data_IF_527004383853
#
_entry.id   IF_527004383853
#
_cell.length_a   1.000
_cell.length_b   1.000
_cell.length_c   1.000
_cell.angle_alpha   90.00
_cell.angle_beta   90.00
_cell.angle_gamma   90.00
#
_symmetry.space_group_name_H-M   'P 1'
#
loop_
_entity.id
_entity.type
_entity.pdbx_description
1 polymer ?
#
# COMPACT_ATOMS: atom_id res chain seq x y z
N UNK A 1 38.45 20.39 56.06
CA UNK A 1 37.28 21.05 56.19
C UNK A 1 36.89 21.58 54.79
N UNK A 2 36.42 21.00 53.63
CA UNK A 2 35.81 19.31 53.84
C UNK A 2 36.57 18.25 53.13
N UNK A 3 37.99 18.02 53.94
CA UNK A 3 38.18 17.23 54.75
C UNK A 3 37.41 15.48 54.42
N UNK A 4 38.01 14.44 53.52
CA UNK A 4 37.80 13.12 53.89
C UNK A 4 38.24 12.47 53.16
N UNK A 5 39.62 12.78 53.65
CA UNK A 5 40.84 11.97 54.77
C UNK A 5 41.23 10.74 53.61
N UNK A 6 42.57 10.62 53.75
CA UNK A 6 43.65 9.28 53.70
C UNK A 6 43.85 8.86 55.14
N UNK A 7 43.38 7.32 54.83
CA UNK A 7 44.31 6.46 55.96
C UNK A 7 44.71 5.67 54.95
N UNK A 8 46.35 5.45 55.59
CA UNK A 8 47.33 4.35 55.31
C UNK A 8 47.52 3.32 56.47
N UNK A 9 46.79 2.38 56.66
CA UNK A 9 47.56 1.16 57.70
C UNK A 9 47.29 0.02 56.94
N UNK A 10 48.32 -0.86 57.06
CA UNK A 10 49.35 -1.32 57.17
C UNK A 10 49.81 -2.58 56.42
N UNK A 11 51.28 -3.11 56.63
CA UNK A 11 51.69 -3.82 55.56
C UNK A 11 51.64 -5.37 55.53
N UNK A 12 51.62 -5.97 54.88
CA UNK A 12 51.77 -7.31 54.22
C UNK A 12 52.08 -7.32 52.93
N UNK A 13 52.92 -8.08 52.35
CA UNK A 13 53.10 -9.16 51.52
C UNK A 13 52.28 -9.57 50.76
N UNK A 14 52.64 -9.43 48.98
CA UNK A 14 52.65 -10.52 47.86
C UNK A 14 52.65 -10.06 46.70
N UNK A 15 53.74 -10.01 46.24
CA UNK A 15 53.89 -9.68 44.74
C UNK A 15 52.77 -10.51 44.07
N UNK A 16 51.63 -9.94 43.62
CA UNK A 16 50.30 -10.17 42.61
C UNK A 16 50.17 -8.90 41.90
N UNK A 17 50.66 -9.13 40.32
CA UNK A 17 50.36 -8.96 39.39
C UNK A 17 48.59 -8.35 39.61
N UNK A 18 48.54 -6.81 40.11
CA UNK A 18 46.41 -6.40 39.07
C UNK A 18 46.87 -6.55 38.36
N UNK A 19 46.10 -7.48 37.80
CA UNK A 19 45.43 -6.93 36.28
C UNK A 19 44.14 -6.23 36.31
N UNK A 20 44.15 -4.89 36.50
CA UNK A 20 43.34 -4.18 35.86
C UNK A 20 42.77 -4.84 34.60
N UNK A 21 41.70 -6.19 34.88
CA UNK A 21 41.20 -5.93 33.33
C UNK A 21 40.83 -4.81 33.58
N UNK A 22 40.42 -4.22 32.03
CA UNK A 22 39.63 -3.83 31.65
C UNK A 22 38.93 -3.75 30.98
N UNK A 23 37.93 -3.38 31.42
CA UNK A 23 36.12 -3.82 31.00
C UNK A 23 36.21 -3.90 29.23
N UNK A 24 36.16 -4.92 28.79
CA UNK A 24 36.03 -5.47 27.46
C UNK A 24 34.97 -4.30 26.95
N UNK A 25 34.91 -2.75 26.83
CA UNK A 25 33.86 -2.47 26.24
C UNK A 25 33.29 -3.30 25.20
N UNK A 26 31.84 -3.31 25.34
CA UNK A 26 31.58 -4.08 24.32
C UNK A 26 30.62 -2.72 23.59
N UNK A 27 31.57 -1.91 22.34
CA UNK A 27 31.43 -0.50 22.24
C UNK A 27 30.14 -1.03 20.79
N UNK A 28 28.75 -0.47 20.46
CA UNK A 28 28.30 -0.68 19.17
C UNK A 28 28.82 0.35 18.68
N UNK A 29 29.27 0.56 17.61
CA UNK A 29 29.52 1.39 16.22
C UNK A 29 28.17 1.73 15.31
N UNK A 30 27.86 2.76 14.97
CA UNK A 30 26.78 2.55 14.47
C UNK A 30 27.30 3.94 13.24
N UNK A 31 27.18 3.31 12.36
CA UNK A 31 27.64 4.29 10.59
C UNK A 31 26.84 4.68 9.81
N UNK A 32 26.76 6.12 9.69
CA UNK A 32 25.44 6.83 9.06
C UNK A 32 26.12 7.09 7.30
N UNK A 33 24.97 6.82 6.78
CA UNK A 33 25.64 7.04 5.20
C UNK A 33 24.49 8.05 4.26
N UNK A 34 24.99 9.42 4.12
CA UNK A 34 24.33 10.25 3.45
C UNK A 34 23.87 9.90 2.12
N UNK A 35 22.93 10.72 1.45
CA UNK A 35 23.51 11.16 -0.44
C UNK A 35 23.43 12.75 -0.04
N UNK A 36 23.61 13.10 -1.56
CA UNK A 36 24.14 14.29 -1.61
C UNK A 36 23.11 15.41 -1.28
N UNK A 37 21.88 15.07 -1.33
CA UNK A 37 21.22 15.64 -0.71
C UNK A 37 21.17 16.00 0.93
N UNK A 38 21.79 15.69 1.73
CA UNK A 38 22.16 15.21 3.23
C UNK A 38 20.95 14.57 3.53
N UNK A 39 20.49 12.72 3.14
CA UNK A 39 19.50 12.35 3.69
C UNK A 39 19.49 11.02 3.90
N UNK A 40 19.64 10.32 4.61
CA UNK A 40 19.93 9.29 5.45
C UNK A 40 19.77 7.77 4.58
N UNK A 41 20.86 7.12 4.05
CA UNK A 41 20.69 6.48 3.33
C UNK A 41 21.15 4.70 3.89
N UNK A 42 22.11 5.09 4.25
CA UNK A 42 22.45 3.88 4.89
C UNK A 42 22.57 3.75 6.25
N UNK A 43 22.15 2.92 7.43
CA UNK A 43 23.16 2.58 8.86
C UNK A 43 23.56 1.83 8.85
N UNK A 44 24.79 1.00 9.62
CA UNK A 44 25.38 -0.08 9.63
C UNK A 44 26.30 0.04 11.05
N UNK A 45 25.18 -1.18 11.61
CA UNK A 45 25.88 -1.33 13.29
C UNK A 45 27.19 -2.51 13.13
N UNK A 46 28.04 -2.53 14.10
CA UNK A 46 28.98 -3.49 14.14
C UNK A 46 29.17 -3.23 15.61
N UNK A 47 30.26 -4.57 16.17
CA UNK A 47 30.82 -4.54 17.18
C UNK A 47 30.00 -5.58 18.75
N UNK A 48 28.95 -5.44 18.68
CA UNK A 48 27.92 -6.21 19.70
C UNK A 48 26.82 -7.60 19.10
N UNK A 49 26.00 -7.67 19.85
CA UNK A 49 24.73 -8.15 18.96
C UNK A 49 24.20 -8.04 17.88
N UNK A 50 23.91 -6.93 17.39
CA UNK A 50 23.66 -6.57 16.42
C UNK A 50 25.11 -5.90 15.06
N UNK A 51 26.03 -6.73 15.60
CA UNK A 51 27.10 -6.73 14.11
C UNK A 51 26.43 -6.98 13.13
N UNK A 52 26.71 -6.46 12.07
CA UNK A 52 26.22 -6.68 10.82
C UNK A 52 24.86 -6.20 10.74
N UNK A 53 23.84 -5.55 11.15
CA UNK A 53 22.76 -4.87 11.28
C UNK A 53 22.50 -3.76 10.63
N UNK A 54 22.26 -3.53 9.01
CA UNK A 54 22.13 -2.43 8.33
C UNK A 54 20.93 -2.47 7.47
N UNK A 55 20.21 -1.56 7.61
CA UNK A 55 19.14 -0.61 6.85
C UNK A 55 19.62 0.40 5.90
N UNK A 56 18.95 0.49 4.77
CA UNK A 56 19.27 1.10 3.45
C UNK A 56 17.91 1.37 3.39
N UNK A 57 17.53 2.66 2.53
CA UNK A 57 16.43 3.65 2.38
C UNK A 57 17.18 4.09 1.31
N UNK A 58 15.82 3.98 0.25
CA UNK A 58 15.69 4.52 -1.11
C UNK A 58 14.71 5.82 -1.07
N UNK A 59 15.26 6.72 -1.78
CA UNK A 59 14.45 7.95 -2.29
C UNK A 59 13.64 8.09 -3.73
N UNK A 60 12.60 8.77 -3.71
CA UNK A 60 12.61 9.20 -5.35
C UNK A 60 12.99 10.38 -5.40
N UNK A 61 12.39 11.08 -6.68
CA UNK A 61 12.96 12.37 -7.00
C UNK A 61 12.15 13.36 -6.18
N UNK A 62 10.88 12.97 -5.98
CA UNK A 62 10.13 14.16 -4.87
C UNK A 62 10.57 14.36 -3.20
N UNK A 63 11.51 13.43 -3.12
CA UNK A 63 11.86 13.25 -1.44
C UNK A 63 10.96 12.31 -0.34
N UNK A 64 10.15 11.35 -1.33
CA UNK A 64 9.59 10.52 -1.00
C UNK A 64 10.42 9.33 -0.58
N UNK A 65 10.08 8.73 0.91
CA UNK A 65 10.93 6.85 1.01
C UNK A 65 10.34 5.96 -0.52
N UNK A 66 11.05 5.32 -1.22
CA UNK A 66 10.50 4.81 -2.09
C UNK A 66 10.90 3.15 -1.65
N UNK A 67 11.80 3.10 -0.67
CA UNK A 67 11.92 1.51 -0.34
C UNK A 67 12.75 2.18 1.29
N UNK A 68 12.52 0.52 2.46
CA UNK A 68 13.41 0.47 3.82
C UNK A 68 13.77 -1.24 3.56
N UNK A 69 15.31 -1.29 3.71
CA UNK A 69 15.69 -2.76 3.59
C UNK A 69 16.31 -3.16 5.40
N UNK A 70 16.47 -3.75 5.51
CA UNK A 70 16.84 -4.28 6.87
C UNK A 70 17.57 -5.96 6.39
N UNK A 71 19.19 -5.89 6.53
CA UNK A 71 19.80 -6.94 6.77
C UNK A 71 20.63 -6.83 7.30
N UNK A 72 21.19 -8.59 7.78
CA UNK A 72 22.59 -8.62 8.48
C UNK A 72 22.94 -8.69 9.84
N UNK A 73 21.52 -9.28 10.60
CA UNK A 73 21.73 -9.05 12.50
C UNK A 73 21.71 -11.17 12.06
N UNK A 74 22.68 -11.66 12.50
CA UNK A 74 22.40 -13.32 13.05
C UNK A 74 21.11 -13.24 14.04
N UNK A 75 19.90 -13.74 13.51
CA UNK A 75 19.14 -13.80 14.25
C UNK A 75 17.83 -12.66 14.21
N UNK A 76 17.85 -11.62 13.36
CA UNK A 76 17.14 -10.71 13.15
C UNK A 76 15.74 -11.44 11.78
N UNK A 77 15.09 -11.71 12.24
CA UNK A 77 13.94 -12.08 11.41
C UNK A 77 13.40 -10.87 10.43
N UNK A 78 13.64 -10.59 8.99
CA UNK A 78 13.66 -9.86 8.06
C UNK A 78 11.68 -9.78 8.50
N UNK A 79 11.85 -8.34 8.38
CA UNK A 79 9.86 -8.18 8.56
C UNK A 79 9.58 -8.78 7.51
N UNK A 80 8.46 -9.17 7.54
CA UNK A 80 7.82 -9.78 6.31
C UNK A 80 7.26 -8.33 5.05
N UNK A 81 7.62 -9.10 4.17
CA UNK A 81 7.60 -8.36 3.01
C UNK A 81 6.15 -7.08 3.15
N UNK A 82 6.01 -5.72 2.77
CA UNK A 82 5.08 -5.30 2.92
C UNK A 82 3.65 -6.30 1.51
N UNK A 83 2.38 -6.02 1.87
CA UNK A 83 1.53 -6.94 1.14
C UNK A 83 1.32 -5.90 -0.22
N UNK A 84 1.29 -6.97 -1.49
CA UNK A 84 1.63 -6.08 -2.44
C UNK A 84 0.56 -5.20 -2.51
N UNK A 85 0.40 -3.80 -3.48
CA UNK A 85 -0.58 -3.63 -3.83
C UNK A 85 -2.16 -3.67 -4.42
N UNK A 86 -2.67 -2.85 -3.31
CA UNK A 86 -3.86 -3.06 -3.90
C UNK A 86 -4.49 -3.10 -5.56
N UNK A 87 -5.17 -4.02 -6.50
CA UNK A 87 -5.60 -4.10 -7.77
C UNK A 87 -6.52 -3.35 -7.87
N UNK A 88 -6.77 -2.24 -9.42
CA UNK A 88 -8.29 -2.04 -9.36
C UNK A 88 -9.22 -3.40 -9.34
N UNK A 89 -10.67 -3.48 -9.18
CA UNK A 89 -11.08 -4.76 -9.80
C UNK A 89 -11.28 -4.53 -11.11
N UNK A 90 -12.02 -5.75 -11.76
CA UNK A 90 -12.00 -6.26 -12.85
C UNK A 90 -13.92 -6.16 -13.17
N UNK A 91 -13.75 -4.93 -14.18
CA UNK A 91 -14.93 -4.82 -14.83
C UNK A 91 -15.11 -5.83 -16.01
N UNK A 92 -16.36 -6.52 -15.95
CA UNK A 92 -16.64 -7.62 -17.30
C UNK A 92 -17.42 -6.94 -18.04
N UNK A 93 -17.20 -6.68 -19.16
CA UNK A 93 -18.38 -6.42 -20.40
C UNK A 93 -19.89 -6.57 -19.95
N UNK A 94 -20.74 -6.00 -20.06
CA UNK A 94 -22.36 -6.18 -19.88
C UNK A 94 -23.06 -5.68 -21.30
N UNK A 95 -24.08 -7.09 -21.40
CA UNK A 95 -24.98 -6.76 -22.47
C UNK A 95 -26.75 -6.94 -22.29
N UNK A 96 -27.32 -5.85 -23.00
CA UNK A 96 -28.95 -6.05 -22.84
C UNK A 96 -29.55 -5.41 -24.33
N UNK A 97 -30.64 -6.25 -24.71
CA UNK A 97 -31.68 -5.82 -25.64
C UNK A 97 -32.62 -5.24 -24.82
N UNK A 98 -33.12 -4.16 -25.86
CA UNK A 98 -33.94 -3.31 -25.18
C UNK A 98 -35.12 -2.46 -25.86
N UNK A 99 -36.72 -2.52 -26.10
CA UNK A 99 -37.11 -1.53 -26.28
C UNK A 99 -36.61 -0.36 -26.53
N UNK A 100 -37.58 0.52 -27.51
CA UNK A 100 -37.15 2.16 -27.65
C UNK A 100 -37.98 2.70 -26.54
N UNK A 101 -37.78 3.80 -25.92
CA UNK A 101 -38.67 4.92 -25.08
C UNK A 101 -38.73 3.70 -24.07
N UNK A 102 -38.02 2.97 -23.59
CA UNK A 102 -38.10 2.47 -22.00
C UNK A 102 -37.30 2.81 -21.00
N UNK A 103 -37.66 2.67 -19.66
CA UNK A 103 -36.57 2.77 -17.94
C UNK A 103 -36.24 1.39 -18.60
N UNK A 104 -34.76 1.27 -17.82
CA UNK A 104 -33.86 0.01 -17.73
C UNK A 104 -33.49 -0.15 -16.68
N UNK A 105 -33.13 -1.07 -16.10
CA UNK A 105 -32.07 -1.48 -14.73
C UNK A 105 -31.12 -2.27 -15.16
N UNK A 106 -29.89 -2.54 -14.70
CA UNK A 106 -29.05 -3.35 -15.04
C UNK A 106 -28.09 -2.87 -14.07
N UNK A 107 -27.67 -4.83 -13.39
CA UNK A 107 -26.35 -4.28 -11.95
C UNK A 107 -25.56 -5.20 -13.17
N UNK A 108 -24.75 -4.18 -13.19
CA UNK A 108 -23.83 -4.41 -13.47
C UNK A 108 -22.23 -4.08 -12.85
N UNK A 109 -22.58 -4.71 -11.97
CA UNK A 109 -21.34 -5.21 -10.58
C UNK A 109 -21.48 -6.57 -10.88
N UNK A 110 -22.55 -7.71 -11.34
CA UNK A 110 -23.17 -8.40 -10.96
C UNK A 110 -22.01 -9.75 -11.20
N UNK A 111 -21.47 -9.68 -12.38
CA UNK A 111 -20.12 -10.60 -13.16
C UNK A 111 -18.95 -9.71 -13.02
N UNK A 112 -18.62 -8.81 -12.58
CA UNK A 112 -17.08 -8.52 -11.97
C UNK A 112 -16.87 -8.58 -10.64
N UNK A 113 -15.45 -8.91 -10.55
CA UNK A 113 -14.12 -9.45 -9.58
C UNK A 113 -12.97 -8.67 -9.28
N UNK A 114 -12.74 -9.06 -7.82
CA UNK A 114 -11.55 -7.88 -7.46
C UNK A 114 -10.63 -9.30 -7.68
N UNK A 115 -8.97 -9.15 -7.98
CA UNK A 115 -8.33 -10.01 -8.04
C UNK A 115 -7.52 -10.32 -6.65
N UNK A 116 -8.00 -9.89 -5.76
CA UNK A 116 -7.57 -9.82 -3.94
C UNK A 116 -8.99 -10.21 -3.37
N UNK A 117 -10.03 -10.18 -3.62
CA UNK A 117 -11.13 -10.10 -3.30
C UNK A 117 -11.44 -9.09 -2.25
N UNK A 118 -11.39 -8.32 -2.12
CA UNK A 118 -11.98 -7.16 -1.93
C UNK A 118 -13.07 -6.30 -2.35
N UNK A 119 -14.23 -6.97 -1.93
CA UNK A 119 -15.63 -6.76 -1.36
C UNK A 119 -16.10 -5.98 -0.30
N UNK A 120 -17.35 -5.46 -0.38
CA UNK A 120 -18.19 -5.22 -1.79
C UNK A 120 -17.72 -4.01 -2.86
N UNK A 121 -17.94 -4.70 -3.87
CA UNK A 121 -17.86 -3.95 -5.27
C UNK A 121 -19.14 -2.77 -5.31
N UNK A 122 -18.76 -1.52 -5.72
CA UNK A 122 -19.59 -0.62 -6.23
C UNK A 122 -19.23 0.20 -7.30
N UNK A 123 -20.83 0.53 -8.08
CA UNK A 123 -21.37 1.45 -8.95
C UNK A 123 -20.53 2.60 -8.13
N UNK A 124 -19.65 3.63 -9.06
CA UNK A 124 -19.59 4.79 -8.71
C UNK A 124 -19.91 6.20 -9.12
N UNK A 125 -20.12 5.79 -10.91
CA UNK A 125 -20.29 6.76 -11.40
C UNK A 125 -20.97 5.85 -12.48
N UNK A 126 -21.78 6.86 -13.69
CA UNK A 126 -22.15 6.65 -15.06
C UNK A 126 -21.91 7.71 -15.86
N UNK A 127 -21.41 7.61 -17.00
CA UNK A 127 -21.39 8.97 -18.03
C UNK A 127 -21.78 8.83 -19.42
N UNK A 128 -22.72 8.92 -19.26
CA UNK A 128 -23.73 8.76 -20.45
C UNK A 128 -25.05 9.74 -20.62
N UNK A 129 -25.81 10.71 -21.51
CA UNK A 129 -26.63 11.36 -21.52
C UNK A 129 -28.16 10.94 -20.60
N UNK A 130 -28.31 9.23 -20.99
CA UNK A 130 -29.83 8.91 -21.01
C UNK A 130 -29.44 7.85 -19.66
N UNK A 131 -27.98 7.68 -18.90
CA UNK A 131 -27.93 7.01 -18.07
C UNK A 131 -27.95 7.72 -16.71
N UNK A 132 -27.86 6.90 -15.42
CA UNK A 132 -27.84 7.40 -14.16
C UNK A 132 -27.31 5.90 -13.02
N UNK A 133 -26.71 6.79 -11.81
CA UNK A 133 -26.60 5.71 -10.78
C UNK A 133 -28.04 5.20 -10.13
N UNK A 134 -28.79 4.33 -10.35
CA UNK A 134 -29.59 3.59 -10.01
C UNK A 134 -29.44 3.37 -8.20
N UNK A 135 -28.46 2.49 -8.25
CA UNK A 135 -28.31 1.73 -6.67
C UNK A 135 -26.81 1.51 -6.82
N UNK A 136 -26.06 1.57 -5.57
CA UNK A 136 -24.54 0.71 -5.48
C UNK A 136 -24.45 -0.10 -6.30
N UNK A 137 -24.92 -0.64 -7.58
CA UNK A 137 -24.26 -1.84 -8.21
C UNK A 137 -25.03 -1.41 -9.79
N UNK A 138 -26.57 -0.83 -9.49
CA UNK A 138 -27.13 -0.66 -10.74
C UNK A 138 -26.77 0.68 -11.46
N UNK A 139 -27.07 0.33 -12.85
CA UNK A 139 -27.19 1.53 -14.29
C UNK A 139 -28.52 1.66 -14.54
N UNK A 140 -28.96 3.14 -14.19
CA UNK A 140 -30.48 3.13 -14.70
C UNK A 140 -30.21 3.64 -15.76
N UNK A 141 -31.06 3.65 -16.94
CA UNK A 141 -31.40 3.67 -18.20
C UNK A 141 -32.29 4.14 -19.20
N UNK A 142 -32.43 5.28 -20.00
CA UNK A 142 -33.86 5.50 -20.62
C UNK A 142 -33.26 5.21 -22.10
N UNK A 143 -34.05 4.52 -22.67
CA UNK A 143 -33.88 3.84 -23.85
C UNK A 143 -34.20 5.04 -25.35
N UNK A 144 -32.99 5.34 -26.17
CA UNK A 144 -33.59 6.49 -27.51
C UNK A 144 -34.73 5.54 -28.47
N UNK A 145 -35.19 6.56 -29.28
CA UNK A 145 -36.29 6.61 -30.26
C UNK A 145 -35.67 6.09 -31.32
N UNK A 146 -34.18 5.56 -31.28
CA UNK A 146 -33.66 5.11 -32.44
C UNK A 146 -33.19 3.68 -32.24
N UNK A 147 -33.14 2.88 -33.22
CA UNK A 147 -32.57 1.15 -32.90
C UNK A 147 -31.50 1.73 -33.55
N UNK A 148 -30.54 0.91 -32.75
CA UNK A 148 -28.94 0.55 -32.34
C UNK A 148 -28.24 0.52 -31.50
N UNK A 149 -27.11 0.29 -31.37
CA UNK A 149 -25.91 -0.14 -30.24
C UNK A 149 -25.38 1.30 -29.41
N UNK A 150 -25.69 0.90 -28.68
CA UNK A 150 -25.41 2.29 -27.85
C UNK A 150 -23.98 1.63 -26.55
N UNK A 151 -23.71 2.26 -26.23
CA UNK A 151 -22.36 2.00 -25.05
C UNK A 151 -22.98 3.60 -24.25
N UNK A 152 -22.68 2.32 -22.41
CA UNK A 152 -22.65 3.01 -21.26
C UNK A 152 -21.28 2.99 -20.61
N UNK A 153 -20.29 3.39 -20.30
CA UNK A 153 -19.02 4.05 -19.46
C UNK A 153 -19.81 3.86 -18.11
N UNK A 154 -19.18 3.07 -17.27
CA UNK A 154 -19.39 2.95 -16.01
C UNK A 154 -17.95 3.13 -15.20
N UNK A 155 -17.89 3.38 -13.66
CA UNK A 155 -16.95 3.13 -12.95
C UNK A 155 -17.08 2.46 -11.99
N UNK A 156 -16.36 1.29 -11.15
CA UNK A 156 -16.66 0.60 -10.23
C UNK A 156 -15.67 0.83 -9.31
N UNK A 157 -15.75 0.72 -7.89
CA UNK A 157 -14.70 0.93 -6.85
C UNK A 157 -14.51 -0.42 -5.86
N UNK A 158 -13.81 -0.85 -5.72
CA UNK A 158 -13.65 -1.93 -4.49
C UNK A 158 -13.81 -1.42 -3.32
N UNK A 159 -13.86 -1.93 -1.85
CA UNK A 159 -13.73 -1.37 -0.25
C UNK A 159 -12.49 -1.04 -0.04
N UNK A 160 -11.72 -0.87 -1.35
CA UNK A 160 -10.11 0.10 -0.54
C UNK A 160 -10.26 1.16 -1.55
N UNK A 161 -10.62 1.54 -2.56
CA UNK A 161 -11.07 3.00 -3.43
C UNK A 161 -10.46 2.57 -4.22
N UNK A 162 -9.76 1.49 -5.12
CA UNK A 162 -9.42 1.62 -6.09
C UNK A 162 -10.44 1.15 -7.44
N UNK A 163 -10.49 1.77 -8.47
CA UNK A 163 -11.57 2.13 -9.55
C UNK A 163 -11.33 0.90 -10.94
N UNK A 164 -12.24 1.21 -11.44
CA UNK A 164 -11.77 0.46 -13.17
C UNK A 164 -12.93 0.76 -13.65
N UNK A 165 -13.28 0.96 -14.92
CA UNK A 165 -13.81 0.98 -16.12
C UNK A 165 -14.60 -0.21 -16.61
N UNK A 166 -16.14 -0.34 -16.75
CA UNK A 166 -16.77 -0.98 -17.65
C UNK A 166 -17.32 -0.42 -18.60
N UNK A 167 -18.26 -1.41 -19.28
CA UNK A 167 -18.94 -0.83 -20.50
C UNK A 167 -20.33 -1.69 -20.31
N UNK A 168 -21.33 -1.46 -20.43
CA UNK A 168 -22.44 -1.74 -20.81
C UNK A 168 -23.31 -1.61 -22.01
N UNK A 169 -23.42 -2.37 -23.33
CA UNK A 169 -23.42 -2.15 -24.81
C UNK A 169 -25.25 -2.45 -24.52
N UNK A 170 -25.68 -1.83 -25.17
CA UNK A 170 -27.43 -1.79 -25.28
C UNK A 170 -27.61 -1.74 -26.87
N UNK A 171 -28.26 -2.54 -26.83
CA UNK A 171 -28.88 -2.97 -27.98
C UNK A 171 -30.23 -2.62 -28.21
N UNK A 172 -30.77 -0.98 -28.94
CA UNK A 172 -32.32 -0.73 -28.76
C UNK A 172 -32.98 -1.57 -30.15
N UNK A 173 -34.67 -2.61 -29.66
CA UNK A 173 -34.84 -2.41 -30.85
C UNK A 173 -36.42 -2.36 -30.91
N UNK A 174 -36.92 -2.15 -31.68
CA UNK A 174 -38.36 -2.25 -31.79
C UNK A 174 -39.21 -0.86 -32.94
N UNK A 175 -40.60 -1.02 -33.37
CA UNK A 175 -41.15 -0.06 -34.29
C UNK A 175 -42.15 1.00 -33.15
N UNK A 176 -41.71 1.01 -31.44
CA UNK A 176 -42.77 1.93 -31.14
C UNK A 176 -41.81 3.58 -31.11
N UNK A 177 -42.91 4.27 -31.06
CA UNK A 177 -42.22 5.70 -31.16
C UNK A 177 -42.14 6.42 -29.19
N UNK A 178 -41.71 7.12 -29.18
CA UNK A 178 -41.64 8.03 -28.20
C UNK A 178 -43.04 9.23 -28.16
N UNK A 179 -43.79 9.12 -27.24
CA UNK A 179 -44.89 9.85 -27.73
C UNK A 179 -44.84 11.15 -26.54
#
# INVERSE_FOLDING_TARGET
MVRMDFSIAGAVSLSSLILFAIAAHAGETTTFTYDALGRLVSTSSSGTVNNGLSNTIAYDPAGNRSSYGTSGAPGGTQPPPPPPANQPPVANPDSITSPKCVTRFVNVVANDTDPEGNYPLGLVSVNQPRAWVESGTTVGMFTPDVNGGYAITYTVADSLGATSTGTLSVNVTGSQQCN
#
